data_IF_244178681244
#
_entry.id   IF_244178681244
#
_cell.length_a   1.000
_cell.length_b   1.000
_cell.length_c   1.000
_cell.angle_alpha   90.00
_cell.angle_beta   90.00
_cell.angle_gamma   90.00
#
_symmetry.space_group_name_H-M   'P 1'
#
loop_
_entity.id
_entity.type
_entity.pdbx_description
1 polymer ?
#
# COMPACT_ATOMS: atom_id res chain seq x y z
N UNK A 1 2.27 -20.79 15.13
CA UNK A 1 3.25 -19.53 15.14
C UNK A 1 3.84 -19.36 13.40
N UNK A 2 4.15 -20.37 12.75
CA UNK A 2 4.98 -20.12 11.20
C UNK A 2 4.56 -18.85 10.26
N UNK A 3 3.47 -19.06 10.60
CA UNK A 3 2.44 -18.28 9.15
C UNK A 3 2.43 -17.02 9.48
N UNK A 4 2.56 -16.48 10.79
CA UNK A 4 2.82 -14.83 11.18
C UNK A 4 4.58 -14.49 10.66
N UNK A 5 5.62 -15.68 10.45
CA UNK A 5 7.12 -15.22 10.46
C UNK A 5 7.42 -14.73 9.13
N UNK A 6 6.98 -15.55 8.41
CA UNK A 6 6.82 -15.20 6.69
C UNK A 6 6.39 -14.14 6.38
N UNK A 7 5.39 -13.97 6.86
CA UNK A 7 4.64 -12.95 6.53
C UNK A 7 4.84 -11.04 7.00
N UNK A 8 5.80 -11.05 8.03
CA UNK A 8 6.77 -10.87 8.53
C UNK A 8 8.08 -10.06 7.97
N UNK A 9 8.81 -11.60 7.79
CA UNK A 9 9.99 -11.18 6.64
C UNK A 9 9.41 -10.42 5.23
N UNK A 10 8.52 -11.20 4.69
CA UNK A 10 8.20 -10.52 3.37
C UNK A 10 7.74 -8.92 3.90
N UNK A 11 6.99 -8.61 4.56
CA UNK A 11 6.73 -7.02 4.64
C UNK A 11 7.99 -6.30 5.05
N UNK A 12 8.91 -6.86 5.37
CA UNK A 12 9.94 -6.43 6.19
C UNK A 12 10.66 -5.99 4.61
N UNK A 13 11.14 -6.98 3.74
CA UNK A 13 11.42 -7.05 2.75
C UNK A 13 11.07 -5.67 1.89
N UNK A 14 9.70 -5.50 1.63
CA UNK A 14 8.99 -4.90 0.71
C UNK A 14 9.39 -3.41 1.41
N UNK A 15 9.26 -3.63 2.48
CA UNK A 15 9.79 -2.17 3.39
C UNK A 15 11.17 -1.43 2.67
N UNK A 16 11.74 -2.55 3.15
CA UNK A 16 13.19 -2.16 2.76
C UNK A 16 13.66 -1.87 1.13
N UNK A 17 13.11 -2.83 0.34
CA UNK A 17 13.08 -2.66 -1.19
C UNK A 17 12.73 -0.85 -1.64
N UNK A 18 11.30 -0.27 -0.91
CA UNK A 18 11.05 0.92 -1.06
C UNK A 18 11.63 1.79 -0.95
N UNK A 19 12.01 1.63 1.07
CA UNK A 19 13.02 2.75 1.42
C UNK A 19 14.09 2.72 1.13
N UNK A 20 14.88 2.32 0.24
CA UNK A 20 15.89 1.89 -0.29
C UNK A 20 16.97 1.88 -1.26
N UNK A 21 17.60 2.97 -1.87
CA UNK A 21 18.76 2.60 -2.82
C UNK A 21 18.69 1.55 -3.35
N UNK A 22 19.88 0.59 -4.21
CA UNK A 22 20.38 -0.21 -4.44
C UNK A 22 21.69 -0.15 -3.95
N UNK A 23 22.21 0.87 -4.03
CA UNK A 23 23.73 1.52 -3.03
C UNK A 23 23.40 1.13 -1.04
N UNK A 24 22.52 0.98 -1.08
CA UNK A 24 22.00 0.91 0.66
C UNK A 24 21.65 2.17 0.89
N UNK A 25 21.37 3.43 0.49
CA UNK A 25 21.42 4.83 1.10
C UNK A 25 19.73 4.72 1.51
N UNK A 26 19.23 5.82 1.95
CA UNK A 26 17.80 6.36 1.55
C UNK A 26 16.94 6.57 0.63
N UNK A 27 15.89 6.09 0.00
CA UNK A 27 15.45 6.18 -1.36
C UNK A 27 14.54 7.25 -0.43
N UNK A 28 14.74 9.26 -0.78
CA UNK A 28 13.71 10.11 -0.61
C UNK A 28 12.16 9.41 -1.24
N UNK A 29 12.54 9.23 -2.56
CA UNK A 29 11.20 9.28 -3.14
C UNK A 29 10.42 7.90 -2.67
N UNK A 30 11.28 6.92 -2.19
CA UNK A 30 10.88 5.58 -1.46
C UNK A 30 9.99 5.84 0.21
N UNK A 31 10.54 6.86 0.25
CA UNK A 31 10.25 7.20 2.11
C UNK A 31 8.59 8.30 1.71
N UNK A 32 8.86 9.07 0.56
CA UNK A 32 8.05 9.97 0.33
C UNK A 32 6.48 9.03 0.45
N UNK A 33 6.89 8.30 -0.41
CA UNK A 33 5.36 7.01 -0.96
C UNK A 33 5.22 6.61 0.54
N UNK A 34 6.00 5.81 1.29
CA UNK A 34 5.70 5.16 2.26
C UNK A 34 5.17 6.16 3.48
N UNK A 35 5.52 7.37 3.74
CA UNK A 35 5.08 8.63 4.76
C UNK A 35 4.12 9.10 4.14
N UNK A 36 3.80 9.40 2.78
CA UNK A 36 2.41 10.17 2.24
C UNK A 36 1.32 8.90 2.62
N UNK A 37 1.63 7.47 2.35
CA UNK A 37 0.64 6.33 1.84
C UNK A 37 0.13 6.03 3.87
N UNK A 38 1.07 6.23 4.55
CA UNK A 38 0.66 6.30 6.34
C UNK A 38 -0.29 7.56 6.54
N UNK A 39 0.07 8.56 6.35
CA UNK A 39 -0.93 9.74 6.45
C UNK A 39 -1.80 10.27 5.61
N UNK A 40 -2.17 9.55 4.56
CA UNK A 40 -3.33 9.70 4.47
C UNK A 40 -4.50 8.59 3.91
N UNK A 41 -4.28 7.02 4.65
CA UNK A 41 -4.87 5.90 4.92
C UNK A 41 -4.38 5.19 5.91
N UNK A 42 -3.39 5.28 6.88
CA UNK A 42 -2.73 4.68 8.19
C UNK A 42 -2.06 3.49 7.94
N UNK A 43 -1.40 3.29 8.83
CA UNK A 43 -0.50 1.87 8.79
C UNK A 43 -0.99 1.25 8.60
N UNK A 44 -2.58 0.90 8.76
CA UNK A 44 -3.54 -0.37 8.66
C UNK A 44 -3.22 -1.79 9.64
N UNK A 45 -2.73 -1.01 10.96
CA UNK A 45 -2.98 -0.97 12.21
C UNK A 45 -4.47 -1.47 13.42
N UNK A 46 -5.42 0.00 12.87
CA UNK A 46 -6.26 0.40 13.30
C UNK A 46 -7.48 -0.68 13.10
N UNK A 47 -8.09 -0.97 13.69
CA UNK A 47 -9.55 -2.03 14.08
C UNK A 47 -10.47 -1.41 13.37
N UNK A 48 -10.54 0.06 13.58
CA UNK A 48 -12.44 1.03 12.87
C UNK A 48 -11.86 1.03 11.42
N UNK A 49 -10.90 0.86 10.42
CA UNK A 49 -11.34 1.10 9.24
C UNK A 49 -10.79 -0.46 8.34
N UNK A 50 -12.24 -1.09 8.43
CA UNK A 50 -12.48 -2.60 7.73
C UNK A 50 -13.44 -2.63 7.12
N UNK A 51 -13.91 -3.17 5.83
CA UNK A 51 -14.82 -3.61 4.98
C UNK A 51 -14.62 -5.14 5.25
N UNK A 52 -15.26 -5.76 5.58
CA UNK A 52 -15.67 -7.64 6.12
C UNK A 52 -14.43 -7.70 6.46
N UNK A 53 -13.94 -7.24 7.83
CA UNK A 53 -12.66 -7.55 8.35
C UNK A 53 -11.39 -7.43 7.58
N UNK A 54 -11.49 -6.98 6.38
CA UNK A 54 -10.24 -6.40 5.42
C UNK A 54 -9.62 -5.04 5.85
N UNK A 55 -8.19 -4.61 5.89
CA UNK A 55 -7.42 -3.44 6.26
C UNK A 55 -7.01 -2.54 4.84
N UNK A 56 -7.05 -1.62 4.97
CA UNK A 56 -6.67 -0.62 3.57
C UNK A 56 -5.24 0.08 3.90
N UNK A 57 -4.12 -0.37 4.92
CA UNK A 57 -2.89 0.47 5.00
C UNK A 57 -1.73 -0.46 4.84
N UNK A 58 -1.02 0.45 5.40
CA UNK A 58 0.45 0.52 4.62
C UNK A 58 0.61 -0.64 4.92
N UNK A 59 0.26 -1.66 5.81
CA UNK A 59 0.73 -3.10 5.91
C UNK A 59 0.21 -3.99 4.58
N UNK A 60 -1.33 -3.79 4.73
CA UNK A 60 -1.72 -4.71 3.18
C UNK A 60 -1.12 -4.63 1.95
N UNK A 61 -0.33 -3.24 1.75
CA UNK A 61 -0.02 -2.81 0.25
C UNK A 61 1.71 -3.56 0.59
N UNK A 62 2.56 -3.70 1.32
CA UNK A 62 3.75 -4.22 1.62
C UNK A 62 3.47 -5.90 1.31
N UNK A 63 2.27 -6.53 1.79
CA UNK A 63 2.20 -7.80 1.99
C UNK A 63 1.57 -8.03 0.26
N UNK A 64 0.91 -7.31 -0.02
CA UNK A 64 0.31 -7.55 -1.62
C UNK A 64 1.85 -7.07 -3.15
N UNK A 65 2.44 -6.07 -2.17
CA UNK A 65 3.68 -6.23 -3.16
C UNK A 65 4.36 -7.48 -3.99
N UNK A 66 4.65 -7.66 -4.57
CA UNK A 66 5.64 -8.88 -5.49
C UNK A 66 6.88 -9.23 -5.18
N UNK A 67 7.07 -10.32 -4.88
CA UNK A 67 8.27 -11.03 -4.64
C UNK A 67 9.19 -10.50 -6.24
N UNK A 68 9.49 -9.72 -6.53
CA UNK A 68 10.27 -9.41 -8.01
C UNK A 68 11.34 -8.36 -8.04
N UNK A 69 12.49 -8.62 -7.34
CA UNK A 69 13.67 -7.92 -7.43
C UNK A 69 14.15 -7.51 -8.70
N UNK A 70 13.33 -7.46 -9.91
CA UNK A 70 13.85 -6.89 -11.19
C UNK A 70 12.53 -6.17 -11.88
N UNK A 71 11.57 -5.55 -10.86
CA UNK A 71 10.91 -4.44 -11.00
C UNK A 71 11.38 -3.04 -10.45
N UNK A 72 11.13 -2.19 -10.21
CA UNK A 72 10.83 -0.94 -9.50
C UNK A 72 10.28 -0.93 -8.21
N UNK A 73 11.05 -1.31 -6.91
CA UNK A 73 9.86 -1.38 -5.73
C UNK A 73 8.72 -0.50 -5.77
N UNK A 74 8.95 1.10 -6.58
CA UNK A 74 8.15 2.47 -5.82
C UNK A 74 6.93 1.86 -6.78
N UNK A 75 7.59 1.43 -8.38
CA UNK A 75 5.77 1.15 -9.09
C UNK A 75 5.51 -0.47 -8.82
N UNK A 76 6.00 -1.41 -7.95
CA UNK A 76 5.21 -2.48 -7.33
C UNK A 76 4.71 -1.58 -6.46
N UNK A 77 4.74 -0.92 -5.64
CA UNK A 77 4.56 -0.13 -4.23
C UNK A 77 3.29 0.81 -4.98
N UNK A 78 3.44 1.22 -5.98
CA UNK A 78 2.15 1.84 -6.25
C UNK A 78 1.20 1.27 -6.99
N UNK A 79 1.26 0.07 -7.85
CA UNK A 79 0.26 -1.12 -8.11
C UNK A 79 -0.38 -1.25 -6.95
N UNK A 80 0.52 -2.38 -5.75
CA UNK A 80 0.06 -2.56 -4.68
C UNK A 80 -1.23 -1.84 -3.73
N UNK A 81 -0.75 -0.29 -4.06
CA UNK A 81 -1.80 0.52 -3.24
C UNK A 81 -2.90 0.17 -3.73
N UNK A 82 -2.93 1.09 -5.42
CA UNK A 82 -4.29 0.44 -6.17
C UNK A 82 -4.97 -0.58 -6.35
N UNK A 83 -4.11 -1.72 -5.79
CA UNK A 83 -4.83 -2.99 -5.86
C UNK A 83 -5.58 -3.26 -4.43
N UNK A 84 -5.01 -2.23 -3.19
CA UNK A 84 -5.64 -3.07 -1.87
C UNK A 84 -6.84 -1.14 -2.20
N UNK A 85 -6.61 -0.35 -2.43
CA UNK A 85 -7.89 0.75 -2.80
C UNK A 85 -8.77 0.11 -3.53
N UNK A 86 -8.36 -0.63 -4.96
CA UNK A 86 -9.49 -1.23 -5.42
C UNK A 86 -10.59 -2.51 -4.83
N UNK A 87 -9.71 -3.12 -4.42
CA UNK A 87 -10.66 -3.94 -3.21
C UNK A 87 -11.27 -3.55 -2.15
N UNK A 88 -11.18 -2.31 -1.47
CA UNK A 88 -11.98 -1.28 -0.64
C UNK A 88 -13.07 -1.22 -1.44
N UNK A 89 -13.02 -0.24 -2.92
CA UNK A 89 -14.09 -0.06 -3.38
C UNK A 89 -14.96 -1.12 -3.49
N UNK A 90 -14.49 -2.22 -4.23
CA UNK A 90 -15.12 -3.76 -4.06
C UNK A 90 -15.27 -3.81 -3.32
N UNK A 91 -15.27 -4.16 -1.78
CA UNK A 91 -16.03 -4.59 -0.77
C UNK A 91 -16.77 -3.39 0.35
N UNK A 92 -16.51 -2.10 -0.33
CA UNK A 92 -18.03 -0.82 0.11
C UNK A 92 -19.50 -1.68 0.29
N UNK A 93 -20.00 -1.14 1.31
CA UNK A 93 -21.26 -1.56 1.45
C UNK A 93 -22.15 -0.43 0.58
N UNK A 94 -23.20 -0.67 -0.39
CA UNK A 94 -24.14 -0.30 -0.98
C UNK A 94 -24.19 1.17 -0.90
N UNK A 95 -24.05 1.87 0.24
CA UNK A 95 -24.95 2.73 0.58
C UNK A 95 -23.01 3.90 0.29
N UNK A 96 -22.32 3.28 0.53
CA UNK A 96 -20.75 3.69 1.08
C UNK A 96 -19.94 3.57 -0.86
N UNK A 97 -20.98 2.58 -1.98
CA UNK A 97 -20.33 2.45 -2.89
C UNK A 97 -19.53 3.67 -3.74
N UNK A 98 -20.38 4.25 -4.33
CA UNK A 98 -20.38 5.55 -5.27
C UNK A 98 -19.54 6.75 -4.43
N UNK A 99 -19.02 7.02 -3.21
CA UNK A 99 -17.91 7.84 -2.47
C UNK A 99 -17.52 7.33 -2.83
N UNK A 100 -16.73 5.63 -2.51
CA UNK A 100 -15.56 5.02 -2.25
C UNK A 100 -14.73 5.12 -3.78
N UNK A 101 -15.59 4.85 -4.88
CA UNK A 101 -15.48 4.91 -6.52
C UNK A 101 -14.95 6.38 -6.81
N UNK A 102 -15.73 7.50 -6.15
CA UNK A 102 -15.11 8.78 -6.36
C UNK A 102 -13.88 9.38 -5.71
N UNK A 103 -13.75 8.86 -4.46
CA UNK A 103 -12.67 9.32 -3.53
C UNK A 103 -11.51 8.18 -4.36
N UNK A 104 -11.78 7.14 -4.87
CA UNK A 104 -10.31 6.11 -5.28
C UNK A 104 -9.98 7.78 -6.54
N UNK A 105 -11.00 7.47 -7.51
CA UNK A 105 -10.52 8.41 -8.82
C UNK A 105 -10.25 9.62 -8.48
N UNK A 106 -10.68 10.79 -7.66
CA UNK A 106 -10.18 12.24 -7.60
C UNK A 106 -8.91 12.06 -6.61
N UNK A 107 -8.94 11.18 -5.97
CA UNK A 107 -7.77 11.68 -4.79
C UNK A 107 -7.02 10.41 -4.63
N UNK A 108 -7.24 9.17 -4.37
CA UNK A 108 -6.53 8.39 -3.96
C UNK A 108 -5.54 8.06 -5.17
N UNK A 109 -6.02 8.06 -6.16
CA UNK A 109 -5.28 6.94 -7.63
C UNK A 109 -4.48 7.96 -7.82
N UNK A 110 -4.90 9.76 -8.24
CA UNK A 110 -4.15 10.85 -8.73
C UNK A 110 -2.66 10.55 -7.10
N UNK A 111 -2.80 10.98 -6.28
CA UNK A 111 -1.89 10.51 -5.42
C UNK A 111 -0.71 9.40 -5.34
N UNK A 112 -1.07 8.17 -5.20
CA UNK A 112 -0.38 7.47 -5.73
C UNK A 112 0.33 7.09 -6.97
N UNK A 113 -0.32 7.93 -7.72
CA UNK A 113 0.64 8.34 -9.09
C UNK A 113 1.91 9.35 -9.09
N UNK A 114 1.87 9.95 -8.33
CA UNK A 114 3.07 10.74 -7.47
C UNK A 114 4.20 9.78 -7.28
N UNK A 115 3.85 8.68 -6.80
CA UNK A 115 5.02 7.75 -6.36
C UNK A 115 6.20 7.36 -7.44
N UNK A 116 5.32 7.17 -8.58
CA UNK A 116 6.44 6.47 -9.80
C UNK A 116 7.28 8.02 -10.84
N UNK A 117 7.05 9.04 -10.13
CA UNK A 117 7.76 9.76 -10.85
C UNK A 117 9.16 9.95 -10.14
#
# INVERSE_FOLDING_TARGET
MKKNKKGREHVNKQFNRVAMTPEGNVSIMGLYALVDYVHFKGDGTHPIEDYDGQKWGLMQVLLEMPDDDRKDPRESFAEAAKSILRKRVEKAPVDKKEREKRWFRVLWEPRINTYNY
#
